data_IF_681478271061
#
_entry.id   IF_681478271061
#
_cell.length_a   1.000
_cell.length_b   1.000
_cell.length_c   1.000
_cell.angle_alpha   90.00
_cell.angle_beta   90.00
_cell.angle_gamma   90.00
#
_symmetry.space_group_name_H-M   'P 1'
#
loop_
_entity.id
_entity.type
_entity.pdbx_description
1 polymer ?
#
# COMPACT_ATOMS: atom_id res chain seq x y z
N UNK A 1 -9.15 33.77 2.96
CA UNK A 1 -9.40 33.50 1.31
C UNK A 1 -8.51 32.76 1.00
N UNK A 2 -9.08 31.15 0.51
CA UNK A 2 -8.92 30.24 -0.30
C UNK A 2 -7.17 29.96 -0.48
N UNK A 3 -6.60 28.89 0.08
CA UNK A 3 -5.64 28.71 -0.86
C UNK A 3 -5.57 27.93 -1.98
N UNK A 4 -6.26 28.13 -3.13
CA UNK A 4 -6.67 27.66 -4.15
C UNK A 4 -6.01 25.66 -4.32
N UNK A 5 -6.57 25.12 -4.32
CA UNK A 5 -5.78 23.49 -4.84
C UNK A 5 -5.59 23.95 -6.54
N UNK A 6 -4.11 24.24 -6.57
CA UNK A 6 -3.36 24.28 -7.96
C UNK A 6 -3.74 22.64 -8.66
N UNK A 7 -4.71 22.53 -9.51
CA UNK A 7 -4.97 21.62 -10.33
C UNK A 7 -3.63 21.34 -11.43
N UNK A 8 -3.39 20.27 -11.41
CA UNK A 8 -2.10 19.96 -12.41
C UNK A 8 -2.70 18.93 -13.34
N UNK A 9 -2.94 19.05 -14.34
CA UNK A 9 -3.09 18.22 -15.74
C UNK A 9 -2.61 16.61 -15.29
N UNK A 10 -3.24 15.86 -15.26
CA UNK A 10 -2.90 14.80 -15.45
C UNK A 10 -2.25 14.09 -16.34
N UNK A 11 -0.96 13.93 -15.96
CA UNK A 11 0.18 13.11 -16.84
C UNK A 11 0.74 11.57 -16.23
N UNK A 12 0.13 10.57 -16.93
CA UNK A 12 0.92 9.37 -17.14
C UNK A 12 1.74 8.92 -18.01
N UNK A 13 2.62 9.89 -18.69
CA UNK A 13 3.55 9.06 -19.15
C UNK A 13 5.01 8.88 -18.54
N UNK A 14 5.56 7.34 -19.53
CA UNK A 14 6.67 6.91 -18.80
C UNK A 14 8.07 8.15 -18.25
N UNK A 15 8.02 9.41 -18.94
CA UNK A 15 8.98 10.33 -18.42
C UNK A 15 8.61 10.98 -17.91
N UNK A 16 7.34 11.01 -17.03
CA UNK A 16 6.88 12.84 -16.36
C UNK A 16 8.18 12.12 -15.16
N UNK A 17 8.65 13.73 -14.98
CA UNK A 17 9.28 14.33 -13.73
C UNK A 17 8.94 13.26 -12.40
N UNK A 18 9.67 13.06 -11.70
CA UNK A 18 9.09 12.54 -10.42
C UNK A 18 9.00 13.93 -9.25
N UNK A 19 7.92 13.70 -8.74
CA UNK A 19 7.43 14.63 -7.98
C UNK A 19 8.89 15.21 -6.69
N UNK A 20 8.68 16.58 -6.42
CA UNK A 20 9.69 17.01 -5.13
C UNK A 20 9.84 16.23 -3.79
N UNK A 21 8.34 16.19 -3.87
CA UNK A 21 7.86 15.66 -2.52
C UNK A 21 6.70 14.01 -3.25
N UNK A 22 6.66 13.06 -3.12
CA UNK A 22 5.76 12.53 -3.42
C UNK A 22 4.79 11.72 -2.52
N UNK A 23 3.73 11.79 -3.11
CA UNK A 23 3.19 11.09 -1.77
C UNK A 23 3.56 9.48 -1.94
N UNK A 24 3.31 9.15 -0.39
CA UNK A 24 4.02 7.97 0.05
C UNK A 24 2.66 6.86 0.43
N UNK A 25 3.00 6.09 -0.25
CA UNK A 25 1.94 4.62 -0.08
C UNK A 25 2.43 3.51 0.66
N UNK A 26 1.23 3.70 1.70
CA UNK A 26 1.39 2.29 2.73
C UNK A 26 0.19 0.74 1.90
N UNK A 27 0.99 0.06 1.72
CA UNK A 27 0.11 -0.63 1.15
C UNK A 27 -0.66 -1.91 2.40
N UNK A 28 -1.85 -2.24 2.28
CA UNK A 28 -2.55 -2.65 3.76
C UNK A 28 -2.75 -4.25 3.23
N UNK A 29 -2.88 -4.88 2.05
CA UNK A 29 -3.08 -6.20 1.26
C UNK A 29 -2.46 -7.37 2.42
N UNK A 30 -1.64 -7.31 3.13
CA UNK A 30 -1.43 -8.22 4.01
C UNK A 30 -1.70 -8.17 5.09
N UNK A 31 -2.22 -6.98 5.17
CA UNK A 31 -2.82 -6.77 7.02
C UNK A 31 -4.39 -6.29 7.02
N UNK A 32 -4.68 -5.23 7.02
CA UNK A 32 -5.91 -4.33 6.90
C UNK A 32 -7.16 -5.26 5.95
N UNK A 33 -6.35 -5.35 4.87
CA UNK A 33 -7.01 -6.15 3.65
C UNK A 33 -7.54 -7.07 3.88
N UNK A 34 -7.04 -8.51 4.24
CA UNK A 34 -7.79 -9.31 4.37
C UNK A 34 -8.40 -9.35 5.51
N UNK A 35 -7.88 -8.68 6.65
CA UNK A 35 -8.68 -8.13 7.91
C UNK A 35 -10.03 -7.65 7.86
N UNK A 36 -10.36 -6.94 6.80
CA UNK A 36 -11.91 -6.58 6.05
C UNK A 36 -12.67 -7.62 5.24
N UNK A 37 -12.15 -7.95 4.46
CA UNK A 37 -12.56 -8.77 3.72
C UNK A 37 -12.69 -10.65 3.78
N UNK A 38 -11.73 -11.01 4.91
CA UNK A 38 -11.72 -11.85 4.44
C UNK A 38 -11.26 -12.70 6.05
N UNK A 39 -11.96 -12.01 6.87
CA UNK A 39 -12.13 -11.85 8.37
C UNK A 39 -10.63 -12.44 9.43
N UNK A 40 -9.60 -11.45 8.33
CA UNK A 40 -8.49 -11.86 9.03
C UNK A 40 -7.60 -12.98 8.57
N UNK A 41 -8.34 -14.00 7.70
CA UNK A 41 -7.69 -15.61 7.90
C UNK A 41 -6.92 -15.40 6.48
N UNK A 42 -6.14 -14.57 6.18
CA UNK A 42 -4.66 -14.49 5.55
C UNK A 42 -3.72 -15.55 6.13
N UNK A 43 -3.37 -16.39 5.44
CA UNK A 43 -2.25 -17.21 5.71
C UNK A 43 -0.82 -16.77 5.44
N UNK A 44 0.29 -17.31 6.18
CA UNK A 44 1.55 -16.85 5.73
C UNK A 44 2.12 -17.27 4.39
N UNK A 45 1.32 -18.51 4.21
CA UNK A 45 2.15 -19.16 3.28
C UNK A 45 1.41 -19.12 1.82
N UNK A 46 0.25 -18.55 1.74
CA UNK A 46 -0.78 -17.32 0.62
C UNK A 46 0.13 -16.35 0.25
N UNK A 47 0.82 -15.21 1.46
CA UNK A 47 1.42 -14.58 1.49
C UNK A 47 3.09 -14.21 0.85
N UNK A 48 3.94 -15.76 1.29
CA UNK A 48 5.13 -15.35 0.61
C UNK A 48 5.67 -15.33 -0.50
N UNK A 49 4.36 -16.23 -1.61
CA UNK A 49 4.77 -15.67 -3.01
C UNK A 49 4.97 -15.02 -3.55
N UNK A 50 3.92 -13.57 -3.10
CA UNK A 50 4.30 -12.16 -3.52
C UNK A 50 4.79 -11.34 -2.66
N UNK A 51 5.19 -11.54 -1.90
CA UNK A 51 6.24 -10.37 -0.39
C UNK A 51 7.55 -9.96 -1.30
N UNK A 52 8.41 -10.90 -2.34
CA UNK A 52 9.47 -10.37 -3.11
C UNK A 52 8.78 -9.13 -3.94
N UNK A 53 7.97 -9.29 -4.87
CA UNK A 53 6.97 -8.54 -5.49
C UNK A 53 6.77 -7.20 -5.28
N UNK A 54 6.15 -7.54 -4.09
CA UNK A 54 5.49 -6.32 -3.14
C UNK A 54 7.14 -5.10 -2.68
N UNK A 55 8.13 -5.99 -2.70
CA UNK A 55 9.73 -5.07 -2.04
C UNK A 55 10.09 -4.57 -3.25
N UNK A 56 9.53 -4.98 -4.34
CA UNK A 56 10.17 -4.17 -5.78
C UNK A 56 9.43 -3.34 -5.97
N UNK A 57 7.70 -3.07 -6.06
CA UNK A 57 7.30 -1.99 -6.36
C UNK A 57 7.32 -0.63 -5.44
N UNK A 58 8.34 -1.16 -4.16
CA UNK A 58 8.52 0.25 -4.00
C UNK A 58 7.96 0.92 -2.80
N UNK A 59 6.99 0.71 -2.36
CA UNK A 59 5.85 0.88 -1.57
C UNK A 59 6.48 1.71 -0.30
N UNK A 60 6.52 2.82 0.45
CA UNK A 60 6.59 3.52 1.63
C UNK A 60 6.99 2.34 2.77
N UNK A 61 5.87 1.77 2.92
CA UNK A 61 6.27 0.77 4.11
C UNK A 61 4.92 -0.23 3.31
N UNK A 62 4.66 -1.58 3.83
CA UNK A 62 3.61 -2.55 4.14
C UNK A 62 3.26 -2.65 5.29
N UNK A 63 1.91 -2.36 5.44
CA UNK A 63 1.37 -2.52 6.73
C UNK A 63 1.40 -4.55 6.54
N UNK A 64 2.22 -5.35 7.49
CA UNK A 64 1.72 -6.67 7.57
C UNK A 64 1.93 -7.29 8.83
N UNK A 65 1.75 -6.55 9.91
CA UNK A 65 1.75 -7.35 11.51
C UNK A 65 0.73 -6.25 12.13
N UNK A 66 0.52 -6.90 13.32
CA UNK A 66 -0.31 -6.44 14.17
C UNK A 66 -2.49 -6.51 13.71
N UNK A 67 -2.45 -5.67 14.64
CA UNK A 67 -4.82 -5.55 14.35
C UNK A 67 -4.88 -6.93 15.29
N UNK A 68 -6.00 -7.55 14.40
CA UNK A 68 -6.23 -9.07 14.64
C UNK A 68 -4.77 -10.40 14.60
N UNK A 69 -4.49 -9.62 13.44
CA UNK A 69 -3.77 -11.01 13.11
C UNK A 69 -2.88 -11.91 14.16
N UNK A 70 -2.45 -11.16 14.87
CA UNK A 70 -2.28 -11.98 16.39
C UNK A 70 -3.17 -13.10 16.80
N UNK A 71 -4.85 -12.51 17.03
CA UNK A 71 -5.33 -13.23 17.53
C UNK A 71 -6.24 -14.30 16.97
N UNK A 72 -5.57 -14.25 15.79
CA UNK A 72 -6.16 -15.07 14.84
C UNK A 72 -5.26 -16.08 14.64
N UNK A 73 -6.21 -17.16 15.16
CA UNK A 73 -5.93 -18.75 14.86
C UNK A 73 -6.07 -19.42 13.33
#
# INVERSE_FOLDING_TARGET
MSDQVKMTPVDYSADRPKAKNPVKIMDLSLRDGHQSLFATRGRTEDMIPVAELMDEVGFWAIETWGGATFDTM
#
